data_IF_207773515756
#
_entry.id   IF_207773515756
#
_cell.length_a   1.000
_cell.length_b   1.000
_cell.length_c   1.000
_cell.angle_alpha   90.00
_cell.angle_beta   90.00
_cell.angle_gamma   90.00
#
_symmetry.space_group_name_H-M   'P 1'
#
loop_
_entity.id
_entity.type
_entity.pdbx_description
1 polymer ?
#
# COMPACT_ATOMS: atom_id res chain seq x y z
N UNK A 1 1.67 -35.32 13.54
CA UNK A 1 1.69 -34.47 14.46
C UNK A 1 1.29 -32.71 13.60
N UNK A 2 2.51 -32.75 13.01
CA UNK A 2 2.80 -30.90 12.67
C UNK A 2 1.13 -31.03 11.24
N UNK A 3 0.88 -31.83 10.61
CA UNK A 3 0.24 -32.17 9.57
C UNK A 3 -1.10 -32.08 9.92
N UNK A 4 -1.45 -32.84 11.06
CA UNK A 4 -2.96 -32.80 11.90
C UNK A 4 -3.24 -31.67 12.52
N UNK A 5 -2.18 -30.53 12.57
CA UNK A 5 -2.26 -29.31 13.09
C UNK A 5 -2.51 -28.54 12.38
N UNK A 6 -2.07 -28.32 10.80
CA UNK A 6 -1.96 -27.68 9.79
C UNK A 6 -3.54 -27.73 9.26
N UNK A 7 -3.90 -29.11 9.12
CA UNK A 7 -5.45 -29.43 9.08
C UNK A 7 -6.54 -28.89 9.64
N UNK A 8 -6.26 -29.19 11.01
CA UNK A 8 -6.98 -28.86 12.12
C UNK A 8 -7.22 -27.25 11.93
N UNK A 9 -5.96 -26.08 12.07
CA UNK A 9 -6.03 -25.05 11.63
C UNK A 9 -6.37 -24.65 10.65
N UNK A 10 -6.55 -25.54 9.38
CA UNK A 10 -6.84 -24.78 8.08
C UNK A 10 -8.69 -24.60 8.26
N UNK A 11 -8.89 -26.17 9.01
CA UNK A 11 -10.90 -26.06 8.98
C UNK A 11 -11.58 -24.73 9.67
N UNK A 12 -10.60 -24.51 10.43
CA UNK A 12 -10.90 -23.29 11.60
C UNK A 12 -11.19 -21.83 10.60
N UNK A 13 -12.87 -21.91 11.02
CA UNK A 13 -13.53 -20.63 10.68
C UNK A 13 -13.69 -19.49 11.01
N UNK A 14 -12.54 -18.97 12.10
CA UNK A 14 -12.75 -18.14 13.40
C UNK A 14 -11.37 -17.20 12.05
N UNK A 15 -11.38 -17.14 11.10
CA UNK A 15 -10.32 -16.49 10.56
C UNK A 15 -9.06 -16.30 10.36
N UNK A 16 -8.38 -17.27 9.37
CA UNK A 16 -7.11 -16.03 8.87
C UNK A 16 -7.17 -15.18 8.31
N UNK A 17 -8.26 -14.32 7.92
CA UNK A 17 -8.13 -13.38 7.24
C UNK A 17 -7.85 -11.79 7.57
N UNK A 18 -7.44 -12.36 9.78
CA UNK A 18 -6.49 -10.94 10.17
C UNK A 18 -5.03 -11.46 10.30
N UNK A 19 -4.71 -12.82 9.93
CA UNK A 19 -3.17 -12.81 9.62
C UNK A 19 -2.71 -12.34 8.92
N UNK A 20 -2.44 -10.85 8.51
CA UNK A 20 -1.29 -10.48 7.80
C UNK A 20 -0.75 -11.37 7.05
N UNK A 21 -0.47 -11.93 5.78
CA UNK A 21 0.57 -12.94 4.70
C UNK A 21 2.01 -12.50 5.43
N UNK A 22 2.71 -13.25 6.06
CA UNK A 22 4.13 -12.69 6.49
C UNK A 22 4.64 -13.12 4.75
N UNK A 23 3.92 -13.30 4.05
CA UNK A 23 4.82 -13.45 2.52
C UNK A 23 5.18 -11.92 2.03
N UNK A 24 6.45 -11.70 1.64
CA UNK A 24 7.30 -10.59 1.17
C UNK A 24 5.83 -10.05 0.44
N UNK A 25 5.57 -8.68 1.20
CA UNK A 25 4.41 -7.94 0.11
C UNK A 25 5.32 -7.34 -0.62
N UNK A 26 4.99 -7.30 -2.06
CA UNK A 26 6.15 -7.28 -3.31
C UNK A 26 6.45 -7.87 -4.04
N UNK A 27 5.99 -8.10 -5.48
CA UNK A 27 7.39 -8.19 -6.61
C UNK A 27 8.39 -7.28 -6.49
N UNK A 28 9.11 -7.75 -7.75
CA UNK A 28 10.31 -6.85 -8.12
C UNK A 28 9.69 -5.14 -8.43
N UNK A 29 10.36 -4.35 -8.01
CA UNK A 29 9.79 -3.07 -7.72
C UNK A 29 10.49 -2.47 -9.30
N UNK A 30 9.52 -2.78 -10.04
CA UNK A 30 9.54 -2.36 -11.48
C UNK A 30 9.81 -0.61 -11.64
N UNK A 31 11.37 -0.89 -12.10
CA UNK A 31 11.72 0.97 -12.19
C UNK A 31 10.85 1.25 -13.37
N UNK A 32 10.24 3.03 -13.31
CA UNK A 32 9.32 2.84 -13.96
C UNK A 32 10.62 4.12 -15.31
N UNK A 33 10.10 3.75 -16.72
CA UNK A 33 10.67 4.64 -17.44
C UNK A 33 11.36 6.08 -17.50
N UNK A 34 12.75 6.20 -17.55
CA UNK A 34 13.13 7.74 -17.50
C UNK A 34 12.78 8.19 -18.93
N UNK A 35 12.00 9.49 -18.64
CA UNK A 35 11.29 10.10 -19.75
C UNK A 35 12.65 11.15 -20.21
N UNK A 36 12.41 10.83 -21.71
CA UNK A 36 13.51 11.40 -22.98
C UNK A 36 13.35 12.75 -22.56
N UNK A 37 12.12 13.40 -22.46
CA UNK A 37 12.06 15.07 -22.29
C UNK A 37 11.37 15.78 -21.49
N UNK A 38 11.62 17.09 -21.12
CA UNK A 38 11.29 17.58 -20.44
C UNK A 38 9.90 17.61 -19.86
N UNK A 39 8.76 17.66 -18.80
CA UNK A 39 7.42 17.31 -19.13
C UNK A 39 6.60 15.86 -19.35
N UNK A 40 7.54 15.22 -19.96
CA UNK A 40 6.88 14.17 -20.51
C UNK A 40 5.86 13.19 -19.71
N UNK A 41 6.35 13.41 -18.25
CA UNK A 41 5.66 12.70 -17.33
C UNK A 41 5.94 13.59 -16.25
N UNK A 42 4.87 14.21 -16.06
CA UNK A 42 4.18 14.70 -14.78
C UNK A 42 3.64 13.85 -13.69
N UNK A 43 4.34 13.79 -12.42
CA UNK A 43 3.75 13.10 -11.43
C UNK A 43 2.97 14.08 -10.33
N UNK A 44 1.43 14.08 -9.97
CA UNK A 44 0.81 15.09 -9.20
C UNK A 44 0.37 13.88 -7.84
N UNK A 45 0.52 14.26 -6.82
CA UNK A 45 0.20 13.86 -5.48
C UNK A 45 -0.66 15.28 -5.00
N UNK A 46 -1.20 14.32 -3.46
CA UNK A 46 -1.48 14.96 -2.40
C UNK A 46 -1.28 14.93 -1.15
N UNK A 47 -1.02 15.93 -0.61
CA UNK A 47 -0.08 15.72 1.16
C UNK A 47 -1.69 15.83 1.67
N UNK A 48 -2.57 15.36 2.56
CA UNK A 48 -3.51 15.78 3.29
C UNK A 48 -3.58 15.52 4.67
N UNK A 49 -4.11 15.96 5.46
CA UNK A 49 -4.08 16.08 6.86
C UNK A 49 -3.45 17.04 7.72
N UNK A 50 -2.53 17.49 7.19
CA UNK A 50 -1.81 19.00 7.70
C UNK A 50 -3.10 19.86 8.82
N UNK A 51 -2.50 20.38 9.38
CA UNK A 51 -3.28 21.29 10.37
C UNK A 51 -3.81 22.24 9.29
N UNK A 52 -5.18 22.30 9.99
CA UNK A 52 -6.13 23.10 9.01
C UNK A 52 -5.84 24.72 8.94
N UNK A 53 -5.70 25.54 7.70
CA UNK A 53 -5.48 26.75 7.60
C UNK A 53 -6.72 27.52 8.04
N UNK A 54 -6.66 28.86 8.19
CA UNK A 54 -7.57 29.98 8.70
C UNK A 54 -9.08 29.12 7.90
N UNK A 55 -8.89 29.15 6.86
CA UNK A 55 -9.82 28.92 5.49
C UNK A 55 -10.30 27.41 5.60
N UNK A 56 -9.75 26.86 6.31
CA UNK A 56 -10.80 25.29 6.78
C UNK A 56 -10.01 24.13 5.49
N UNK A 57 -8.75 24.68 4.96
CA UNK A 57 -7.47 23.84 3.80
C UNK A 57 -6.71 22.80 4.89
N UNK A 58 -6.98 21.63 4.65
CA UNK A 58 -5.63 20.67 5.17
C UNK A 58 -5.29 20.11 4.36
N UNK A 59 -5.43 20.02 3.07
CA UNK A 59 -4.48 19.49 1.64
C UNK A 59 -3.68 20.24 0.93
N UNK A 60 -3.02 19.61 0.52
CA UNK A 60 -1.58 20.63 -0.35
C UNK A 60 -1.61 19.64 -1.88
N UNK A 61 -2.13 20.29 -3.35
CA UNK A 61 -1.51 19.50 -4.29
C UNK A 61 -0.03 19.87 -4.81
N UNK A 62 0.23 18.47 -5.32
CA UNK A 62 1.92 18.55 -5.72
C UNK A 62 2.12 18.19 -7.00
N UNK A 63 3.06 18.84 -7.60
CA UNK A 63 2.81 18.65 -9.57
C UNK A 63 4.41 18.20 -9.82
#
# INVERSE_FOLDING_TARGET
MRRDIADYVSRCLSRPQVKAEYLRPGGEFQRLPIPEWKWERITMDFVVGLPRTSRGVDSIWVI
#
